data_IF_002443715083
#
_entry.id   IF_002443715083
#
_cell.length_a   1.000
_cell.length_b   1.000
_cell.length_c   1.000
_cell.angle_alpha   90.00
_cell.angle_beta   90.00
_cell.angle_gamma   90.00
#
_symmetry.space_group_name_H-M   'P 1'
#
loop_
_entity.id
_entity.type
_entity.pdbx_description
1 polymer ?
#
# COMPACT_ATOMS: atom_id res chain seq x y z
N UNK A 1 12.26 26.90 1.60
CA UNK A 1 11.14 27.56 1.51
C UNK A 1 10.97 27.19 3.43
N UNK A 2 11.26 28.00 4.40
CA UNK A 2 11.28 27.18 5.78
C UNK A 2 9.78 26.64 6.07
N UNK A 3 8.63 26.39 5.42
CA UNK A 3 7.35 25.89 5.99
C UNK A 3 7.50 24.68 4.95
N UNK A 4 8.77 24.60 4.12
CA UNK A 4 8.39 23.38 3.52
C UNK A 4 9.69 22.54 4.88
N UNK A 5 10.82 22.92 4.85
CA UNK A 5 11.97 22.53 6.10
C UNK A 5 11.69 21.89 6.99
N UNK A 6 10.55 22.80 7.69
CA UNK A 6 9.69 22.39 8.63
C UNK A 6 9.17 21.16 8.86
N UNK A 7 8.14 21.19 6.97
CA UNK A 7 7.12 20.14 7.32
C UNK A 7 8.06 19.26 6.82
N UNK A 8 9.26 18.73 6.45
CA UNK A 8 9.94 17.65 6.40
C UNK A 8 10.18 17.49 7.40
N UNK A 9 10.97 17.39 8.03
CA UNK A 9 11.67 17.92 9.01
C UNK A 9 10.79 17.01 10.04
N UNK A 10 9.76 17.33 10.56
CA UNK A 10 8.48 17.15 11.46
C UNK A 10 8.06 15.63 10.58
N UNK A 11 7.97 15.33 9.17
CA UNK A 11 7.78 14.04 8.47
C UNK A 11 8.44 13.27 8.94
N UNK A 12 10.08 13.63 9.00
CA UNK A 12 11.32 12.69 9.09
C UNK A 12 10.83 11.57 10.51
N UNK A 13 11.00 12.93 11.73
CA UNK A 13 10.73 12.43 12.78
C UNK A 13 9.37 11.13 12.90
N UNK A 14 8.45 11.83 12.53
CA UNK A 14 7.38 10.79 12.51
C UNK A 14 7.38 9.29 11.99
N UNK A 15 8.26 9.67 10.76
CA UNK A 15 8.53 8.15 9.64
C UNK A 15 9.67 7.54 10.78
N UNK A 16 10.81 7.86 11.65
CA UNK A 16 10.97 7.35 12.45
C UNK A 16 10.68 5.97 13.38
N UNK A 17 9.87 7.14 13.85
CA UNK A 17 8.41 6.70 15.02
C UNK A 17 7.72 5.43 14.45
N UNK A 18 7.19 5.46 13.04
CA UNK A 18 6.40 4.48 12.36
C UNK A 18 7.75 3.21 12.15
N UNK A 19 8.95 3.74 11.60
CA UNK A 19 9.40 2.53 10.87
C UNK A 19 10.01 1.45 12.82
N UNK A 20 10.21 2.23 13.61
CA UNK A 20 10.69 1.92 14.76
C UNK A 20 9.57 1.18 15.39
N UNK A 21 8.58 1.18 15.50
CA UNK A 21 6.99 0.53 15.66
C UNK A 21 7.10 -0.73 15.22
N UNK A 22 6.89 -0.50 13.16
CA UNK A 22 6.88 -1.76 12.73
C UNK A 22 7.89 -2.58 12.96
N UNK A 23 9.20 -2.33 13.20
CA UNK A 23 10.24 -3.32 13.97
C UNK A 23 10.25 -4.00 15.03
N UNK A 24 9.27 -3.02 16.12
CA UNK A 24 9.25 -3.49 17.35
C UNK A 24 8.04 -5.08 17.09
N UNK A 25 7.07 -4.47 16.16
CA UNK A 25 5.73 -5.63 16.33
C UNK A 25 5.39 -5.86 15.41
N UNK A 26 6.49 -5.93 14.18
CA UNK A 26 5.89 -6.81 13.35
C UNK A 26 5.49 -8.65 13.46
N UNK A 27 6.16 -9.45 14.39
CA UNK A 27 5.50 -10.68 14.58
C UNK A 27 4.80 -10.73 15.66
N UNK A 28 4.09 -9.62 16.58
CA UNK A 28 2.76 -9.70 16.89
C UNK A 28 1.86 -9.34 16.20
N UNK A 29 1.66 -8.44 14.66
CA UNK A 29 1.08 -7.88 13.74
C UNK A 29 0.32 -9.34 13.31
N UNK A 30 1.75 -10.35 12.48
CA UNK A 30 1.80 -10.98 11.77
C UNK A 30 0.94 -12.18 12.63
N UNK A 31 1.37 -12.81 13.58
CA UNK A 31 0.99 -13.70 14.30
C UNK A 31 -0.36 -13.46 14.85
N UNK A 32 -0.29 -12.43 15.34
CA UNK A 32 -2.10 -12.01 15.88
C UNK A 32 -3.04 -12.08 14.41
N UNK A 33 -2.68 -11.43 13.30
CA UNK A 33 -3.74 -12.13 12.05
C UNK A 33 -3.94 -13.44 11.31
N UNK A 34 -2.52 -14.19 11.95
CA UNK A 34 -2.55 -15.74 12.00
C UNK A 34 -3.60 -16.08 12.81
N UNK A 35 -3.78 -15.67 13.80
CA UNK A 35 -4.79 -16.34 15.00
C UNK A 35 -5.90 -16.25 14.66
N UNK A 36 -6.10 -14.55 14.62
CA UNK A 36 -7.44 -14.35 14.43
C UNK A 36 -7.12 -13.24 13.42
N UNK A 37 -7.67 -13.10 12.30
CA UNK A 37 -7.18 -12.16 11.35
C UNK A 37 -8.86 -11.06 11.30
N UNK A 38 -9.49 -11.51 12.57
CA UNK A 38 -10.23 -10.52 12.27
C UNK A 38 -10.18 -9.38 13.31
N UNK A 39 -9.19 -9.60 14.42
CA UNK A 39 -8.80 -8.81 15.67
C UNK A 39 -8.35 -7.94 14.99
N UNK A 40 -9.17 -6.94 15.99
CA UNK A 40 -8.55 -4.92 15.92
C UNK A 40 -7.49 -5.21 17.08
N UNK A 41 -6.54 -4.23 15.95
CA UNK A 41 -5.26 -4.14 16.44
C UNK A 41 -4.59 -3.14 15.02
N UNK A 42 -4.08 -1.72 15.44
CA UNK A 42 -3.61 -1.13 14.88
C UNK A 42 -2.54 -1.94 13.68
N UNK A 43 -2.36 -2.27 12.55
CA UNK A 43 -1.65 -2.48 11.65
C UNK A 43 -0.28 -2.45 11.82
N UNK A 44 0.28 -1.06 11.93
CA UNK A 44 1.67 -0.44 12.18
C UNK A 44 2.05 -0.95 13.69
N UNK A 45 1.34 -0.55 14.59
CA UNK A 45 2.16 -0.77 15.67
C UNK A 45 1.35 -2.05 16.59
N UNK A 46 0.38 -2.30 16.34
CA UNK A 46 -0.29 -3.49 17.09
C UNK A 46 -0.82 -3.02 18.19
N UNK A 47 -0.95 -1.67 18.84
CA UNK A 47 -1.93 -1.66 19.81
C UNK A 47 -3.38 -1.98 19.36
N UNK A 48 -4.32 -2.11 20.33
CA UNK A 48 -5.41 -2.55 20.45
C UNK A 48 -6.49 -1.38 21.24
N UNK A 49 -5.72 -0.26 21.48
CA UNK A 49 -6.06 1.01 21.94
C UNK A 49 -6.15 2.51 20.99
N UNK A 50 -7.22 2.96 20.93
CA UNK A 50 -7.33 4.18 20.39
C UNK A 50 -7.59 3.99 19.07
N UNK A 51 -8.32 3.09 18.30
CA UNK A 51 -8.66 2.52 16.98
C UNK A 51 -9.11 3.47 16.15
N UNK A 52 -9.13 3.52 14.65
CA UNK A 52 -9.40 4.56 13.98
C UNK A 52 -10.00 3.65 12.75
N UNK A 53 -10.34 3.93 11.97
CA UNK A 53 -10.74 3.43 10.30
C UNK A 53 -10.02 4.20 9.57
N UNK A 54 -9.24 3.68 9.01
CA UNK A 54 -7.90 3.97 8.05
C UNK A 54 -8.16 3.60 6.59
N UNK A 55 -8.35 4.24 5.78
CA UNK A 55 -8.41 3.82 4.37
C UNK A 55 -7.91 3.25 3.62
N UNK A 56 -8.05 2.37 3.28
CA UNK A 56 -6.54 1.75 2.04
C UNK A 56 -6.37 2.45 1.25
N UNK A 57 -6.90 3.05 0.00
CA UNK A 57 -6.92 4.12 -0.93
C UNK A 57 -6.83 5.59 0.14
N UNK A 58 -6.11 6.31 0.33
CA UNK A 58 -6.68 7.99 0.73
C UNK A 58 -7.65 8.76 -0.12
N UNK A 59 -8.74 9.19 1.24
CA UNK A 59 -10.07 9.39 0.21
C UNK A 59 -9.59 10.40 -0.88
N UNK A 60 -8.81 11.60 -0.80
CA UNK A 60 -7.96 12.61 -1.26
C UNK A 60 -8.20 12.20 -3.53
N UNK A 61 -7.35 10.70 -3.32
CA UNK A 61 -7.36 10.12 -4.86
C UNK A 61 -8.62 9.73 -5.55
N UNK A 62 -9.76 9.40 -4.87
CA UNK A 62 -10.81 9.41 -5.45
C UNK A 62 -12.34 10.25 -5.18
N UNK A 63 -11.63 11.33 -4.72
CA UNK A 63 -12.96 11.92 -4.09
C UNK A 63 -14.35 12.64 -5.07
N UNK A 64 -13.83 12.54 -5.94
CA UNK A 64 -14.86 12.74 -7.12
C UNK A 64 -16.27 11.23 -7.35
N UNK A 65 -15.62 9.79 -6.70
CA UNK A 65 -15.76 9.11 -7.21
C UNK A 65 -16.33 7.94 -5.85
N UNK A 66 -16.73 8.44 -4.88
CA UNK A 66 -16.25 7.39 -3.24
C UNK A 66 -17.23 6.07 -3.39
N UNK A 67 -18.30 6.06 -4.33
CA UNK A 67 -18.86 4.89 -4.94
C UNK A 67 -18.25 4.11 -5.62
N UNK A 68 -17.11 4.33 -6.30
CA UNK A 68 -16.57 3.20 -7.44
C UNK A 68 -15.96 2.24 -6.63
N UNK A 69 -15.82 0.71 -7.08
CA UNK A 69 -15.62 -0.20 -6.88
C UNK A 69 -14.66 -0.78 -7.21
N UNK A 70 -13.31 -1.58 -6.66
CA UNK A 70 -12.50 -2.15 -7.26
C UNK A 70 -13.34 -3.84 -7.06
N UNK A 71 -11.99 -5.15 -7.78
CA UNK A 71 -12.63 -5.95 -7.56
C UNK A 71 -11.11 -6.48 -6.95
N UNK A 72 -11.12 -7.54 -5.90
CA UNK A 72 -9.93 -8.36 -5.63
C UNK A 72 -9.60 -9.39 -6.59
N UNK A 73 -8.81 -9.99 -6.88
CA UNK A 73 -8.41 -11.04 -7.55
C UNK A 73 -8.67 -12.10 -6.91
N UNK A 74 -8.22 -11.96 -5.56
CA UNK A 74 -7.72 -13.52 -4.74
C UNK A 74 -8.88 -13.89 -4.24
N UNK A 75 -10.33 -13.28 -4.19
CA UNK A 75 -11.70 -13.76 -3.60
C UNK A 75 -12.57 -13.38 -4.42
N UNK A 76 -12.56 -12.61 -5.48
CA UNK A 76 -13.71 -11.93 -6.31
C UNK A 76 -14.74 -10.65 -5.87
N UNK A 77 -14.08 -10.52 -4.50
CA UNK A 77 -15.36 -10.00 -3.60
C UNK A 77 -14.58 -7.94 -4.57
N UNK A 78 -15.87 -7.81 -4.79
CA UNK A 78 -16.17 -6.14 -5.27
C UNK A 78 -16.32 -5.30 -3.99
N UNK A 79 -15.27 -4.11 -3.59
CA UNK A 79 -15.40 -3.11 -2.67
C UNK A 79 -15.13 -2.34 -3.20
N UNK A 80 -16.31 -1.27 -2.31
CA UNK A 80 -15.98 0.45 -2.59
C UNK A 80 -14.92 1.06 -1.75
N UNK A 81 -14.29 1.99 -2.45
CA UNK A 81 -13.45 2.28 -2.27
C UNK A 81 -13.22 3.06 -0.57
N UNK A 82 -14.69 4.08 -0.27
CA UNK A 82 -14.93 4.01 0.67
C UNK A 82 -14.99 3.56 1.97
N UNK A 83 -15.54 1.87 1.75
CA UNK A 83 -15.84 1.10 2.42
C UNK A 83 -14.55 0.18 2.76
N UNK A 84 -13.52 0.76 2.36
CA UNK A 84 -12.31 -0.38 2.64
C UNK A 84 -11.26 0.62 3.37
N UNK A 85 -11.31 -0.11 4.54
CA UNK A 85 -11.01 0.65 5.95
C UNK A 85 -10.24 -0.62 6.63
N UNK A 86 -9.47 -0.27 7.46
CA UNK A 86 -8.68 -1.42 8.33
C UNK A 86 -8.27 -0.65 9.73
N UNK A 87 -8.59 -1.00 10.67
CA UNK A 87 -8.23 -0.53 11.79
C UNK A 87 -6.79 0.03 12.18
N UNK A 88 -6.49 1.12 12.83
CA UNK A 88 -5.56 1.74 12.58
C UNK A 88 -5.65 2.75 14.13
N UNK A 89 -4.53 2.98 14.89
CA UNK A 89 -4.65 3.82 15.72
C UNK A 89 -4.20 5.26 15.40
N UNK A 90 -4.68 6.23 16.59
CA UNK A 90 -4.96 7.41 16.24
C UNK A 90 -3.40 8.00 15.57
N UNK A 91 -2.62 7.37 16.76
CA UNK A 91 -1.36 8.30 16.30
C UNK A 91 -0.75 7.47 14.68
N UNK A 92 -1.03 6.47 14.84
CA UNK A 92 -0.68 6.10 13.57
C UNK A 92 -1.43 6.62 12.25
N UNK A 93 -2.35 6.62 12.32
CA UNK A 93 -3.42 7.10 11.12
C UNK A 93 -3.08 8.62 10.64
N UNK A 94 -3.26 9.48 12.10
CA UNK A 94 -3.57 10.96 12.30
C UNK A 94 -2.51 11.77 12.03
N UNK A 95 -1.07 11.22 12.74
CA UNK A 95 -0.13 11.79 13.26
C UNK A 95 0.88 11.24 12.23
N UNK A 96 0.88 10.11 11.70
CA UNK A 96 2.12 9.86 10.56
C UNK A 96 1.52 9.73 9.46
N UNK A 97 0.44 8.82 8.77
CA UNK A 97 0.02 8.58 7.91
C UNK A 97 -1.02 9.48 7.27
N UNK A 98 -1.48 10.07 7.88
CA UNK A 98 -2.14 12.00 7.67
C UNK A 98 -0.99 13.07 6.79
N UNK A 99 -0.15 12.77 8.22
CA UNK A 99 0.80 13.79 7.44
C UNK A 99 1.85 13.26 6.47
N UNK A 100 1.76 11.83 6.14
CA UNK A 100 2.76 11.62 4.72
C UNK A 100 1.92 11.69 4.06
N UNK A 101 0.27 11.70 3.54
CA UNK A 101 -0.23 11.64 3.15
C UNK A 101 -0.80 13.40 2.42
N UNK A 102 -0.37 14.42 3.61
CA UNK A 102 -0.75 15.29 3.17
C UNK A 102 0.95 16.13 2.80
N UNK A 103 2.08 15.74 2.77
CA UNK A 103 3.27 16.15 2.04
C UNK A 103 2.91 15.36 0.43
N UNK A 104 2.54 14.17 0.61
CA UNK A 104 2.69 13.90 -1.12
C UNK A 104 1.47 14.43 -2.25
N UNK A 105 0.25 15.03 -1.62
CA UNK A 105 -0.51 15.27 -1.83
C UNK A 105 0.01 17.35 -2.43
N UNK A 106 0.94 18.18 -1.19
CA UNK A 106 1.74 18.92 -1.81
C UNK A 106 2.51 18.81 -2.79
N UNK A 107 3.18 17.73 -2.63
CA UNK A 107 4.07 17.29 -3.82
C UNK A 107 3.91 17.20 -5.11
N UNK A 108 2.74 16.15 -5.12
CA UNK A 108 1.82 15.99 -6.27
C UNK A 108 1.34 17.77 -6.95
N UNK A 109 0.72 18.47 -6.22
CA UNK A 109 0.35 19.52 -6.97
C UNK A 109 1.49 20.34 -7.56
N UNK A 110 2.53 20.68 -6.89
CA UNK A 110 3.52 21.62 -7.54
C UNK A 110 4.52 20.56 -8.30
N UNK A 111 4.42 19.36 -8.67
CA UNK A 111 5.27 18.22 -9.30
C UNK A 111 5.05 18.68 -10.90
N UNK A 112 6.36 19.53 -11.36
CA UNK A 112 6.74 19.92 -12.99
C UNK A 112 7.11 18.48 -13.51
N UNK A 113 6.49 18.01 -14.24
CA UNK A 113 7.23 16.57 -14.88
C UNK A 113 8.06 17.47 -16.47
N UNK A 114 8.17 18.27 -16.33
CA UNK A 114 8.92 19.02 -17.75
C UNK A 114 10.33 19.64 -17.43
N UNK A 115 10.57 19.73 -16.01
CA UNK A 115 12.06 19.46 -15.21
C UNK A 115 12.10 18.07 -14.41
N UNK A 116 13.04 18.10 -15.86
CA UNK A 116 13.60 16.50 -15.11
C UNK A 116 13.50 15.65 -14.12
N UNK A 117 13.82 17.07 -13.42
CA UNK A 117 14.80 16.26 -11.63
C UNK A 117 13.57 16.34 -10.49
N UNK A 118 13.61 15.07 -9.76
CA UNK A 118 12.67 15.00 -8.44
C UNK A 118 13.75 14.71 -7.45
N UNK A 119 13.63 15.36 -6.73
CA UNK A 119 14.39 15.33 -5.29
C UNK A 119 14.61 13.86 -5.15
N UNK A 120 15.63 13.42 -4.37
CA UNK A 120 15.74 11.89 -4.29
C UNK A 120 14.79 11.76 -3.13
N UNK A 121 14.69 12.52 -2.07
CA UNK A 121 13.79 12.31 -1.01
C UNK A 121 12.30 11.89 -1.27
N UNK A 122 12.35 12.61 -2.20
CA UNK A 122 10.75 12.89 -2.65
C UNK A 122 10.24 11.47 -3.12
N UNK A 123 11.45 11.46 -4.28
CA UNK A 123 11.11 9.65 -4.49
C UNK A 123 11.03 8.92 -3.83
N UNK A 124 11.44 8.64 -2.72
CA UNK A 124 11.40 7.60 -1.70
C UNK A 124 9.92 7.83 -0.68
N UNK A 125 9.62 9.15 -0.29
CA UNK A 125 7.98 9.45 -0.09
C UNK A 125 7.38 8.27 -0.64
N UNK A 126 7.05 8.90 -2.13
CA UNK A 126 6.22 8.62 -3.08
C UNK A 126 6.25 6.99 -2.79
N UNK A 127 7.83 6.40 -2.83
CA UNK A 127 7.95 4.62 -2.58
C UNK A 127 7.01 4.68 -1.41
N UNK A 128 7.32 4.91 -0.43
CA UNK A 128 7.19 4.83 1.28
C UNK A 128 5.55 4.52 1.01
N UNK A 129 4.52 5.76 0.26
CA UNK A 129 3.26 6.02 0.33
C UNK A 129 2.74 4.94 -0.25
N UNK A 130 3.13 4.22 -1.64
CA UNK A 130 2.87 3.49 -2.50
C UNK A 130 3.07 1.72 -1.84
N UNK A 131 4.30 1.59 -0.97
CA UNK A 131 4.16 0.38 0.03
C UNK A 131 3.42 0.26 0.90
N UNK A 132 2.84 1.49 1.58
CA UNK A 132 1.99 1.84 2.38
C UNK A 132 0.76 1.44 1.93
N UNK A 133 -0.03 1.62 0.79
CA UNK A 133 -1.57 1.26 -0.03
C UNK A 133 -1.11 -0.20 0.24
N UNK A 134 0.04 -0.63 -0.68
CA UNK A 134 0.33 -2.42 -1.45
C UNK A 134 0.15 -3.01 -0.01
N UNK A 135 0.55 -2.74 1.14
CA UNK A 135 0.42 -3.31 2.64
C UNK A 135 -0.89 -3.30 2.98
N UNK A 136 -1.67 -1.98 3.45
CA UNK A 136 -2.70 -2.16 3.47
C UNK A 136 -3.75 -2.93 2.77
N UNK A 137 -3.68 -3.33 1.38
CA UNK A 137 -4.31 -4.29 0.76
C UNK A 137 -3.79 -5.80 1.28
N UNK A 138 -2.66 -6.14 1.78
CA UNK A 138 -2.31 -7.43 1.53
C UNK A 138 -3.16 -7.60 2.92
N UNK A 139 -2.92 -6.86 4.17
CA UNK A 139 -4.11 -6.65 5.30
C UNK A 139 -5.27 -7.20 4.71
N UNK A 140 -6.15 -6.38 4.12
CA UNK A 140 -7.41 -6.67 4.04
C UNK A 140 -7.84 -8.16 3.18
N UNK A 141 -6.91 -8.34 1.95
CA UNK A 141 -7.06 -9.66 1.93
C UNK A 141 -6.81 -11.09 2.56
N UNK A 142 -6.18 -10.28 3.59
CA UNK A 142 -5.66 -11.63 4.37
C UNK A 142 -7.42 -11.85 5.58
N UNK A 143 -7.77 -10.44 5.96
CA UNK A 143 -9.26 -10.82 6.68
C UNK A 143 -10.06 -10.91 5.49
N UNK A 144 -10.42 -10.82 4.95
CA UNK A 144 -11.18 -11.24 3.84
C UNK A 144 -11.38 -12.75 3.39
N UNK A 145 -9.82 -13.29 2.89
CA UNK A 145 -9.90 -14.72 2.58
C UNK A 145 -10.01 -15.62 3.68
N UNK A 146 -9.80 -15.34 4.71
CA UNK A 146 -10.12 -16.31 5.68
C UNK A 146 -11.26 -16.01 6.81
N UNK A 147 -12.14 -15.18 6.65
CA UNK A 147 -12.85 -14.45 6.73
C UNK A 147 -14.12 -15.89 6.38
N UNK A 148 -14.89 -16.69 7.60
CA UNK A 148 -15.93 -17.11 7.51
C UNK A 148 -17.34 -16.79 8.32
N UNK A 149 -18.26 -17.26 7.59
CA UNK A 149 -19.65 -17.52 7.75
C UNK A 149 -19.94 -16.77 9.11
N UNK A 150 -20.93 -16.39 9.71
CA UNK A 150 -20.94 -15.19 10.86
C UNK A 150 -21.37 -16.14 11.85
N UNK A 151 -22.16 -17.70 11.63
CA UNK A 151 -22.21 -18.96 12.13
C UNK A 151 -21.55 -19.66 12.90
N UNK A 152 -19.78 -19.85 12.00
CA UNK A 152 -19.19 -20.45 11.63
C UNK A 152 -17.95 -20.53 13.07
N UNK A 153 -17.45 -21.30 14.00
CA UNK A 153 -16.57 -21.13 14.43
C UNK A 153 -15.29 -21.00 14.27
N UNK A 154 -14.50 -20.02 14.78
CA UNK A 154 -12.80 -19.66 14.36
C UNK A 154 -12.58 -20.65 14.24
N UNK A 155 -11.63 -21.01 12.66
CA UNK A 155 -10.94 -22.28 12.27
C UNK A 155 -9.48 -21.47 11.78
N UNK A 156 -8.49 -22.26 12.33
CA UNK A 156 -6.89 -21.71 12.08
C UNK A 156 -6.82 -21.69 10.89
N UNK A 157 -6.21 -20.34 10.22
CA UNK A 157 -5.84 -20.37 8.82
C UNK A 157 -5.81 -21.36 7.46
N UNK A 158 -4.96 -22.42 7.99
CA UNK A 158 -4.11 -23.93 7.34
C UNK A 158 -5.85 -24.49 7.29
N UNK A 159 -6.97 -24.77 8.47
CA UNK A 159 -7.76 -25.66 8.37
C UNK A 159 -8.98 -25.18 7.35
N UNK A 160 -8.64 -24.40 6.90
CA UNK A 160 -9.62 -23.70 6.33
C UNK A 160 -9.40 -23.08 4.27
N UNK A 161 -8.06 -23.75 4.23
CA UNK A 161 -7.74 -23.51 3.31
C UNK A 161 -8.29 -24.67 2.32
N UNK A 162 -8.94 -24.88 1.18
CA UNK A 162 -9.32 -25.80 0.52
C UNK A 162 -8.08 -26.35 -0.05
N UNK A 163 -7.42 -27.58 -0.39
CA UNK A 163 -6.35 -28.46 -0.88
C UNK A 163 -6.20 -27.91 -2.30
N UNK A 164 -7.18 -27.60 -3.15
CA UNK A 164 -7.30 -27.13 -4.39
C UNK A 164 -6.38 -25.61 -4.54
N UNK A 165 -6.62 -24.91 -3.49
CA UNK A 165 -5.89 -23.34 -3.13
C UNK A 165 -4.39 -24.00 -2.85
N UNK A 166 -4.01 -24.69 -2.29
CA UNK A 166 -2.72 -25.47 -1.57
C UNK A 166 -1.97 -25.49 -2.81
N UNK A 167 -2.52 -25.99 -3.78
CA UNK A 167 -1.64 -25.80 -4.87
C UNK A 167 -1.25 -24.85 -5.26
N UNK A 168 -2.24 -23.54 -5.62
CA UNK A 168 -1.05 -22.67 -5.96
C UNK A 168 -0.29 -21.67 -5.24
N UNK A 169 1.04 -21.76 -5.34
CA UNK A 169 1.79 -21.45 -4.19
C UNK A 169 1.64 -20.11 -4.10
N UNK A 170 1.31 -19.30 -4.82
CA UNK A 170 0.93 -17.92 -4.78
C UNK A 170 -0.31 -17.65 -4.24
N UNK A 171 -1.30 -18.25 -3.64
CA UNK A 171 -2.64 -18.44 -3.16
C UNK A 171 -2.15 -19.09 -1.61
N UNK A 172 -1.03 -19.77 -1.18
CA UNK A 172 -0.61 -20.79 -0.25
C UNK A 172 -0.97 -19.85 1.12
N UNK A 173 -1.34 -20.19 2.07
CA UNK A 173 -1.19 -19.17 3.32
C UNK A 173 0.20 -18.86 3.90
N UNK A 174 1.08 -20.06 3.48
CA UNK A 174 2.89 -19.62 3.91
C UNK A 174 2.79 -18.48 2.87
N UNK A 175 2.74 -18.52 2.04
CA UNK A 175 2.84 -17.51 1.04
C UNK A 175 2.27 -16.45 1.43
N UNK A 176 0.80 -16.34 1.64
CA UNK A 176 0.46 -14.83 1.89
C UNK A 176 1.27 -14.43 3.07
N UNK A 177 1.34 -14.59 3.98
CA UNK A 177 1.94 -14.52 5.29
C UNK A 177 3.22 -13.95 5.23
N UNK A 178 4.15 -14.41 4.22
CA UNK A 178 5.52 -14.55 3.99
C UNK A 178 5.34 -13.14 3.20
N UNK A 179 4.72 -12.55 2.25
CA UNK A 179 4.23 -11.35 1.71
C UNK A 179 3.97 -10.48 2.77
N UNK A 180 2.99 -10.62 3.39
CA UNK A 180 3.08 -9.27 4.47
C UNK A 180 4.38 -9.38 5.35
N UNK A 181 4.84 -10.19 5.59
CA UNK A 181 6.58 -10.37 6.52
C UNK A 181 7.33 -8.95 5.67
N UNK A 182 7.58 -9.41 4.33
CA UNK A 182 8.05 -9.16 3.01
C UNK A 182 8.00 -7.64 3.29
N UNK A 183 6.43 -7.22 3.14
CA UNK A 183 5.80 -5.70 3.22
C UNK A 183 6.09 -4.91 4.34
N UNK A 184 5.60 -5.36 5.38
CA UNK A 184 6.15 -5.20 6.93
C UNK A 184 7.80 -4.65 7.17
N UNK A 185 8.80 -5.35 6.37
CA UNK A 185 9.88 -5.56 6.81
C UNK A 185 10.42 -4.24 5.49
N UNK A 186 10.09 -4.33 4.33
CA UNK A 186 10.01 -3.20 3.35
C UNK A 186 10.00 -2.02 3.98
N UNK A 187 8.59 -1.92 4.68
CA UNK A 187 8.39 -0.70 5.25
C UNK A 187 9.02 -0.34 6.53
N UNK A 188 9.56 -0.71 7.01
CA UNK A 188 10.91 -0.42 8.35
C UNK A 188 12.16 0.16 7.80
N UNK A 189 12.21 -0.60 6.51
CA UNK A 189 13.59 0.12 6.04
C UNK A 189 13.75 1.64 5.43
N UNK A 190 14.66 2.70 6.16
CA UNK A 190 14.80 3.60 5.80
C UNK A 190 15.00 4.31 4.24
N UNK A 191 15.93 3.80 3.98
CA UNK A 191 16.29 4.41 2.15
C UNK A 191 15.90 2.96 1.52
N UNK A 192 15.24 4.08 0.13
CA UNK A 192 14.87 3.17 -0.85
C UNK A 192 15.33 3.48 -2.34
N UNK A 193 16.96 3.28 -2.06
CA UNK A 193 18.01 4.12 -3.13
C UNK A 193 17.75 2.84 -4.21
N UNK A 194 18.12 1.57 -3.71
CA UNK A 194 17.87 0.56 -4.76
C UNK A 194 16.33 0.43 -5.24
N UNK A 195 15.31 0.99 -4.92
CA UNK A 195 14.02 1.12 -5.25
C UNK A 195 13.25 2.03 -6.60
N UNK A 196 14.58 3.03 -6.52
CA UNK A 196 14.19 4.54 -7.54
C UNK A 196 13.72 3.71 -8.78
N UNK A 197 14.30 3.28 -9.44
CA UNK A 197 13.99 2.69 -10.84
C UNK A 197 13.12 1.95 -11.03
N UNK A 198 12.73 1.46 -9.70
CA UNK A 198 11.07 0.84 -9.62
C UNK A 198 9.94 1.48 -9.50
N UNK A 199 10.42 2.87 -9.82
CA UNK A 199 9.18 3.84 -9.12
C UNK A 199 8.94 4.59 -10.82
N UNK A 200 7.76 4.68 -11.73
CA UNK A 200 7.82 5.11 -12.74
C UNK A 200 6.72 6.30 -12.77
N UNK A 201 6.77 7.61 -13.24
CA UNK A 201 5.90 8.37 -12.88
C UNK A 201 5.44 8.84 -14.47
N UNK A 202 4.46 9.28 -14.59
CA UNK A 202 3.99 9.32 -16.62
C UNK A 202 2.86 10.29 -15.93
N UNK A 203 3.20 11.48 -17.61
CA UNK A 203 1.85 12.18 -17.40
C UNK A 203 0.23 11.65 -17.80
N UNK A 204 -0.57 12.33 -17.46
CA UNK A 204 -1.50 11.18 -17.83
C UNK A 204 -2.41 12.56 -18.36
N UNK A 205 -3.50 12.07 -19.38
CA UNK A 205 -4.88 13.22 -20.12
C UNK A 205 -6.32 11.96 -19.18
N UNK A 206 -5.94 10.68 -19.02
CA UNK A 206 -7.16 10.34 -18.27
C UNK A 206 -7.75 11.17 -17.71
N UNK A 207 -8.97 11.54 -17.78
CA UNK A 207 -10.05 12.03 -16.58
C UNK A 207 -10.10 11.29 -15.65
N UNK A 208 -10.04 9.85 -15.96
CA UNK A 208 -11.09 8.52 -14.97
C UNK A 208 -9.66 8.86 -14.03
N UNK A 209 -9.63 8.34 -12.35
CA UNK A 209 -9.23 7.80 -11.34
C UNK A 209 -9.29 6.16 -11.85
N UNK A 210 -7.36 5.35 -12.06
CA UNK A 210 -7.72 4.04 -12.16
C UNK A 210 -6.51 3.65 -11.30
N UNK A 211 -6.81 2.21 -10.54
CA UNK A 211 -6.31 1.98 -9.56
C UNK A 211 -6.26 0.07 -10.28
N UNK A 212 -4.51 -0.29 -10.14
CA UNK A 212 -4.16 -1.83 -10.56
C UNK A 212 -2.99 -1.83 -9.27
N UNK A 213 -3.51 -3.40 -8.47
CA UNK A 213 -2.29 -3.85 -7.75
C UNK A 213 -2.41 -5.25 -8.13
N UNK A 214 -1.42 -5.48 -7.98
CA UNK A 214 -0.46 -7.03 -8.40
C UNK A 214 0.06 -7.56 -6.90
N UNK A 215 -0.46 -7.94 -6.43
CA UNK A 215 0.19 -8.81 -5.08
C UNK A 215 1.33 -9.25 -4.78
N UNK A 216 2.44 -8.22 -4.67
CA UNK A 216 3.90 -8.38 -4.61
C UNK A 216 4.62 -8.25 -5.91
N UNK A 217 4.35 -7.50 -7.37
CA UNK A 217 4.27 -7.30 -8.40
C UNK A 217 4.69 -5.82 -8.64
N UNK A 218 3.14 -5.23 -8.57
CA UNK A 218 3.32 -3.75 -8.79
C UNK A 218 1.70 -3.06 -8.28
N UNK A 219 2.14 -1.55 -7.94
CA UNK A 219 1.11 -0.65 -7.61
C UNK A 219 1.03 0.36 -9.40
N UNK A 220 -0.31 0.57 -9.88
CA UNK A 220 -0.26 1.61 -10.27
C UNK A 220 -1.79 2.44 -9.76
N UNK A 221 -1.91 3.54 -10.42
CA UNK A 221 -2.45 4.45 -9.67
C UNK A 221 -2.23 5.58 -10.82
N UNK A 222 -3.64 6.02 -11.56
CA UNK A 222 -3.64 7.23 -12.29
C UNK A 222 -4.43 8.47 -11.48
N UNK A 223 -3.32 9.48 -11.26
CA UNK A 223 -4.42 10.43 -10.49
C UNK A 223 -4.89 11.20 -11.54
N UNK A 224 -5.67 11.75 -11.93
CA UNK A 224 -6.08 12.93 -13.12
C UNK A 224 -6.15 14.13 -12.65
N UNK A 225 -6.57 14.48 -11.05
CA UNK A 225 -6.56 16.12 -10.76
C UNK A 225 -5.10 16.69 -10.45
N UNK A 226 -4.07 15.71 -10.99
CA UNK A 226 -2.42 16.31 -11.27
C UNK A 226 -2.27 15.50 -12.30
N UNK A 227 -2.68 15.29 -13.12
CA UNK A 227 -2.38 14.91 -15.29
C UNK A 227 -1.15 13.49 -14.56
N UNK A 228 -1.21 12.69 -13.50
CA UNK A 228 0.10 12.00 -12.82
C UNK A 228 -0.87 10.57 -13.16
N UNK A 229 0.54 9.83 -13.65
CA UNK A 229 0.01 7.94 -13.04
C UNK A 229 1.67 8.04 -12.55
N UNK A 230 0.91 6.74 -11.48
CA UNK A 230 2.20 6.55 -10.72
C UNK A 230 2.43 4.83 -11.27
N UNK A 231 3.90 4.55 -11.10
CA UNK A 231 3.73 2.52 -11.50
C UNK A 231 4.75 2.43 -10.76
N UNK A 232 5.07 1.79 -9.69
CA UNK A 232 6.04 1.02 -8.93
C UNK A 232 5.63 -0.87 -8.71
N UNK A 233 7.24 -1.06 -9.14
CA UNK A 233 7.08 -2.58 -8.59
C UNK A 233 8.11 -2.74 -7.48
N UNK A 234 6.94 -3.57 -6.43
CA UNK A 234 7.00 -3.60 -5.15
C UNK A 234 8.14 -4.62 -4.83
N UNK A 235 8.56 -5.76 -5.74
CA UNK A 235 9.47 -6.58 -5.23
C UNK A 235 10.33 -6.61 -5.92
N UNK A 236 11.08 -5.72 -7.15
CA UNK A 236 11.79 -5.52 -8.06
C UNK A 236 12.68 -4.53 -8.60
N UNK A 237 13.68 -4.66 -8.66
CA UNK A 237 15.06 -3.44 -8.34
C UNK A 237 15.45 -3.77 -9.94
N UNK A 238 15.45 -2.41 -10.72
CA UNK A 238 15.80 -2.13 -11.99
C UNK A 238 17.14 -1.35 -11.42
N UNK A 239 18.16 -1.82 -12.55
CA UNK A 239 19.60 -1.53 -13.10
C UNK A 239 19.35 0.53 -13.55
N UNK A 240 18.33 0.08 -14.79
CA UNK A 240 17.71 1.41 -15.02
C UNK A 240 16.55 1.64 -15.31
N UNK A 241 16.68 3.06 -15.58
CA UNK A 241 14.97 3.35 -15.24
C UNK A 241 13.93 3.11 -16.89
N UNK A 242 14.93 2.73 -17.65
CA UNK A 242 14.59 2.66 -18.71
C UNK A 242 14.15 0.74 -18.76
N UNK A 243 15.11 0.29 -18.29
CA UNK A 243 14.53 -1.60 -17.90
C UNK A 243 13.72 -1.36 -17.36
N UNK A 244 13.06 -0.74 -16.06
CA UNK A 244 11.65 -0.85 -15.67
C UNK A 244 10.74 -0.34 -16.52
N UNK A 245 10.71 0.96 -17.62
CA UNK A 245 9.51 1.54 -18.50
C UNK A 245 9.42 0.52 -19.15
N UNK A 246 10.22 -0.45 -19.61
CA UNK A 246 9.97 -1.16 -21.06
C UNK A 246 8.57 -2.37 -20.61
N UNK A 247 9.42 -3.17 -19.33
CA UNK A 247 8.45 -3.74 -18.76
C UNK A 247 7.15 -3.07 -18.17
N UNK A 248 7.03 -2.25 -18.05
CA UNK A 248 5.83 -1.22 -17.62
C UNK A 248 4.96 -1.74 -18.15
N UNK A 249 5.34 -1.18 -19.77
CA UNK A 249 4.71 -0.76 -20.94
C UNK A 249 4.36 -2.38 -21.11
N UNK A 250 4.63 -3.27 -21.10
CA UNK A 250 4.47 -4.33 -21.65
C UNK A 250 3.16 -4.42 -20.61
N UNK A 251 3.20 -4.71 -19.49
CA UNK A 251 2.07 -5.32 -18.54
C UNK A 251 0.98 -4.42 -18.25
N UNK A 252 1.03 -2.87 -19.06
CA UNK A 252 -0.05 -1.97 -19.31
C UNK A 252 -0.82 -2.59 -20.35
N UNK A 253 -0.08 -2.82 -21.31
CA UNK A 253 -0.22 -3.13 -22.79
C UNK A 253 -1.64 -4.21 -22.54
N UNK A 254 -0.95 -5.22 -21.78
CA UNK A 254 -1.74 -6.85 -21.50
C UNK A 254 -2.42 -6.46 -20.61
N UNK A 255 -2.90 -5.62 -19.68
CA UNK A 255 -3.93 -5.10 -18.64
C UNK A 255 -5.21 -4.33 -19.87
N UNK A 256 -4.73 -3.30 -20.62
CA UNK A 256 -5.50 -2.90 -21.67
C UNK A 256 -6.41 -3.27 -22.85
N UNK A 257 -5.66 -4.42 -23.19
CA UNK A 257 -6.05 -5.59 -24.43
C UNK A 257 -7.31 -6.28 -24.15
#
# INVERSE_FOLDING_TARGET
NIIEENLFMNLTNRLIHLRKNIRNNQHKIVDTLKINHNTDLCIFCGTKNDLTKEHILPQWVYDKNPKKFFITNTNGISQTYNKSVLPCCTQCNNEILGHLEYVIQYKLKNINLDLKHFEYEELELIILWLETIAYKLQVMEIRRKFKKDKNSDFIPYLANFPIALLQDLSLSPSKVFSNLRNSLKSLSIKSKANKINSLLIFKTKNPSFHFMHSANNFIFLELPKYDIALYYFLNKEFKTHEDAHNECIEILEKAYS
#
